data_IF_936196233981
#
_entry.id   IF_936196233981
#
_cell.length_a   1.000
_cell.length_b   1.000
_cell.length_c   1.000
_cell.angle_alpha   90.00
_cell.angle_beta   90.00
_cell.angle_gamma   90.00
#
_symmetry.space_group_name_H-M   'P 1'
#
loop_
_entity.id
_entity.type
_entity.pdbx_description
1 polymer ?
#
# COMPACT_ATOMS: atom_id res chain seq x y z
N UNK A 1 -8.56 -23.59 10.84
CA UNK A 1 -9.17 -24.08 9.99
C UNK A 1 -9.97 -22.96 9.00
N UNK A 2 -9.19 -22.25 8.29
CA UNK A 2 -9.42 -21.42 7.38
C UNK A 2 -11.10 -21.91 6.75
N UNK A 3 -11.94 -20.70 7.07
CA UNK A 3 -13.58 -21.32 6.68
C UNK A 3 -13.13 -20.58 5.06
N UNK A 4 -14.04 -21.51 4.14
CA UNK A 4 -14.53 -21.03 2.95
C UNK A 4 -14.11 -19.01 2.63
N UNK A 5 -13.92 -18.56 1.91
CA UNK A 5 -13.77 -17.32 1.83
C UNK A 5 -15.60 -17.20 1.13
N UNK A 6 -15.81 -15.73 1.25
CA UNK A 6 -16.93 -15.64 0.49
C UNK A 6 -16.93 -15.13 -0.79
N UNK A 7 -17.82 -15.78 -1.34
CA UNK A 7 -17.96 -15.34 -3.31
C UNK A 7 -18.53 -13.62 -3.28
N UNK A 8 -18.12 -13.17 -4.79
CA UNK A 8 -18.70 -12.11 -5.06
C UNK A 8 -19.85 -11.60 -4.68
N UNK A 9 -20.75 -12.66 -4.82
CA UNK A 9 -22.22 -12.11 -4.29
C UNK A 9 -22.22 -11.98 -2.88
N UNK A 10 -21.55 -12.68 -2.25
CA UNK A 10 -21.85 -12.20 -0.88
C UNK A 10 -20.91 -10.94 -0.19
N UNK A 11 -19.68 -10.97 -1.22
CA UNK A 11 -19.36 -9.61 -0.62
C UNK A 11 -20.16 -8.51 -0.95
N UNK A 12 -20.73 -8.18 -2.83
CA UNK A 12 -21.98 -7.55 -2.86
C UNK A 12 -23.47 -6.99 -2.35
N UNK A 13 -23.58 -8.36 -1.14
CA UNK A 13 -24.35 -8.17 -0.44
C UNK A 13 -23.51 -7.31 0.70
N UNK A 14 -22.93 -7.97 1.23
CA UNK A 14 -21.66 -7.22 2.83
C UNK A 14 -21.63 -5.56 2.12
N UNK A 15 -20.95 -4.93 0.74
CA UNK A 15 -21.01 -3.63 0.08
C UNK A 15 -22.03 -3.03 0.46
N UNK A 16 -23.60 -3.29 -0.03
CA UNK A 16 -24.40 -2.77 -0.03
C UNK A 16 -25.09 -2.26 1.32
N UNK A 17 -24.47 -3.35 2.40
CA UNK A 17 -25.16 -3.35 4.27
C UNK A 17 -23.67 -2.08 4.35
N UNK A 18 -22.59 -2.19 4.01
CA UNK A 18 -21.82 -1.10 4.45
C UNK A 18 -22.06 0.51 4.33
N UNK A 19 -22.48 0.44 3.05
CA UNK A 19 -22.92 1.66 2.17
C UNK A 19 -24.02 2.51 3.03
N UNK A 20 -25.00 1.20 3.22
CA UNK A 20 -25.89 1.86 3.92
C UNK A 20 -25.58 2.57 5.73
N UNK A 21 -24.83 1.98 6.11
CA UNK A 21 -24.23 2.46 7.23
C UNK A 21 -23.24 3.90 6.83
N UNK A 22 -22.97 4.19 5.61
CA UNK A 22 -22.15 5.45 5.83
C UNK A 22 -20.76 4.90 5.28
N UNK A 23 -20.64 4.05 4.99
CA UNK A 23 -19.13 3.84 4.19
C UNK A 23 -18.80 4.37 2.69
N UNK A 24 -18.11 4.59 2.77
CA UNK A 24 -17.57 5.58 1.32
C UNK A 24 -16.23 5.16 0.27
N UNK A 25 -15.48 4.39 0.93
CA UNK A 25 -14.37 4.16 0.66
C UNK A 25 -14.42 2.47 0.64
N UNK A 26 -13.42 2.06 0.35
CA UNK A 26 -13.45 0.32 0.14
C UNK A 26 -11.60 -0.19 0.00
N UNK A 27 -11.42 -1.02 0.55
CA UNK A 27 -9.92 -1.14 0.86
C UNK A 27 -9.82 -2.33 -0.05
N UNK A 28 -9.62 -3.14 -0.86
CA UNK A 28 -9.75 -4.53 -1.50
C UNK A 28 -7.90 -4.64 -0.92
N UNK A 29 -7.91 -5.49 -0.37
CA UNK A 29 -6.93 -6.10 0.68
C UNK A 29 -6.78 -7.57 1.33
N UNK A 30 -5.67 -7.98 1.52
CA UNK A 30 -5.49 -9.65 2.74
C UNK A 30 -4.64 -10.17 2.41
N UNK A 31 -4.08 -11.38 1.49
CA UNK A 31 -2.79 -11.79 1.53
C UNK A 31 -2.54 -11.37 0.38
N UNK A 32 -3.00 -11.80 -0.94
CA UNK A 32 -2.48 -11.02 -2.11
C UNK A 32 -4.34 -10.95 -2.88
N UNK A 33 -4.91 -10.26 -3.08
CA UNK A 33 -6.20 -9.66 -3.67
C UNK A 33 -6.37 -10.44 -5.09
N UNK A 34 -5.13 -9.53 -5.71
CA UNK A 34 -5.06 -10.77 -6.93
C UNK A 34 -5.32 -12.35 -7.40
N UNK A 35 -4.88 -13.01 -6.39
CA UNK A 35 -4.77 -14.04 -6.47
C UNK A 35 -6.71 -14.50 -6.22
N UNK A 36 -7.45 -13.86 -5.57
CA UNK A 36 -8.85 -14.46 -5.90
C UNK A 36 -9.60 -14.03 -6.95
N UNK A 37 -10.59 -15.54 -7.24
CA UNK A 37 -10.73 -15.45 -8.81
C UNK A 37 -11.97 -14.63 -8.89
N UNK A 38 -12.83 -14.00 -8.15
CA UNK A 38 -14.03 -13.50 -8.45
C UNK A 38 -13.67 -12.10 -8.22
N UNK A 39 -12.26 -11.47 -8.35
CA UNK A 39 -11.96 -9.92 -8.07
C UNK A 39 -12.52 -9.05 -8.78
N UNK A 40 -12.55 -9.04 -10.27
CA UNK A 40 -13.09 -8.72 -11.26
C UNK A 40 -14.85 -8.08 -10.83
N UNK A 41 -15.68 -9.38 -10.06
CA UNK A 41 -16.69 -9.21 -10.04
C UNK A 41 -16.77 -8.48 -8.68
N UNK A 42 -15.79 -8.82 -7.76
CA UNK A 42 -16.02 -8.12 -6.55
C UNK A 42 -15.82 -6.37 -6.64
N UNK A 43 -15.32 -5.87 -7.76
CA UNK A 43 -14.75 -4.32 -8.05
C UNK A 43 -16.14 -4.09 -8.73
N UNK A 44 -16.58 -4.47 -9.41
CA UNK A 44 -18.13 -4.18 -9.85
C UNK A 44 -18.98 -4.33 -9.10
N UNK A 45 -18.79 -4.88 -8.13
CA UNK A 45 -19.96 -5.44 -7.25
C UNK A 45 -19.72 -3.47 -5.98
N UNK A 46 -18.64 -3.22 -5.57
CA UNK A 46 -18.53 -2.06 -5.13
C UNK A 46 -18.76 -1.10 -5.39
N UNK A 47 -18.31 -0.84 -6.89
CA UNK A 47 -18.34 0.56 -7.81
C UNK A 47 -20.30 0.15 -7.99
N UNK A 48 -20.43 -0.63 -8.53
CA UNK A 48 -22.01 -0.61 -8.50
C UNK A 48 -22.78 0.09 -6.90
N UNK A 49 -22.22 0.09 -5.78
CA UNK A 49 -22.64 0.18 -4.45
C UNK A 49 -22.36 1.56 -4.33
N UNK A 50 -21.03 2.36 -5.17
CA UNK A 50 -21.43 3.68 -4.87
C UNK A 50 -19.78 3.72 -4.14
N UNK A 51 -18.87 2.66 -3.75
CA UNK A 51 -17.06 3.35 -3.31
C UNK A 51 -16.35 3.27 -4.18
N UNK A 52 -15.57 4.32 -3.61
CA UNK A 52 -14.47 4.42 -3.72
C UNK A 52 -13.23 3.20 -3.32
N UNK A 53 -12.93 3.15 -4.51
CA UNK A 53 -12.19 1.82 -4.29
C UNK A 53 -10.47 1.88 -4.58
N UNK A 54 -10.01 1.09 -3.11
CA UNK A 54 -8.64 0.76 -3.87
C UNK A 54 -7.95 -0.49 -3.45
N UNK A 55 -7.57 -0.58 -4.63
CA UNK A 55 -6.77 -2.58 -4.39
C UNK A 55 -5.08 -2.13 -4.41
N UNK A 56 -5.25 -2.79 -2.63
CA UNK A 56 -4.33 -2.83 -2.19
C UNK A 56 -2.85 -4.04 -2.18
N UNK A 57 -1.90 -4.48 -3.42
CA UNK A 57 -1.69 -5.35 -3.71
C UNK A 57 0.29 -5.12 -4.00
N UNK A 58 0.61 -6.24 -3.71
CA UNK A 58 2.17 -6.51 -3.80
C UNK A 58 2.77 -6.27 -5.05
N UNK A 59 1.49 -6.12 -6.23
CA UNK A 59 1.98 -5.90 -7.25
C UNK A 59 2.61 -7.32 -8.85
N UNK A 60 3.33 -7.92 -7.79
CA UNK A 60 3.82 -9.31 -8.81
C UNK A 60 2.83 -9.88 -10.01
N UNK A 61 1.81 -9.88 -9.54
CA UNK A 61 0.90 -10.64 -10.19
C UNK A 61 -0.33 -9.98 -11.59
N UNK A 62 0.27 -8.62 -11.20
CA UNK A 62 -0.55 -7.86 -11.78
C UNK A 62 0.02 -7.71 -13.56
N UNK A 63 -0.71 -7.71 -14.57
CA UNK A 63 -0.29 -7.89 -15.62
C UNK A 63 -1.24 -6.92 -16.78
N UNK A 64 -0.86 -6.40 -17.89
CA UNK A 64 -1.94 -5.02 -18.26
C UNK A 64 -3.19 -5.78 -19.31
N UNK A 65 -3.68 -7.13 -18.83
CA UNK A 65 -4.86 -7.27 -19.07
C UNK A 65 -5.67 -7.60 -17.65
N UNK A 66 -5.04 -7.95 -16.58
CA UNK A 66 -5.68 -7.85 -15.57
C UNK A 66 -5.93 -6.04 -15.02
N UNK A 67 -4.60 -5.31 -15.53
CA UNK A 67 -5.08 -4.63 -15.05
C UNK A 67 -6.41 -3.29 -15.78
N UNK A 68 -6.65 -3.20 -17.06
CA UNK A 68 -7.59 -3.69 -18.00
C UNK A 68 -9.14 -4.11 -17.22
N UNK A 69 -9.16 -5.13 -16.88
CA UNK A 69 -10.15 -5.84 -16.65
C UNK A 69 -10.49 -4.75 -15.16
N UNK A 70 -9.93 -4.63 -14.14
CA UNK A 70 -10.21 -4.06 -12.54
C UNK A 70 -10.24 -2.94 -13.64
N UNK A 71 -9.86 -2.16 -14.30
CA UNK A 71 -10.31 -0.69 -14.74
C UNK A 71 -11.64 -0.99 -15.42
N UNK A 72 -12.04 -1.77 -16.05
CA UNK A 72 -13.27 -1.88 -16.62
C UNK A 72 -14.15 -1.72 -16.21
N UNK A 73 -13.82 -2.92 -14.79
CA UNK A 73 -14.88 -3.26 -13.71
C UNK A 73 -15.61 -1.85 -12.37
N UNK A 74 -14.29 -0.97 -13.12
CA UNK A 74 -14.90 0.07 -11.92
C UNK A 74 -13.88 0.75 -10.71
N UNK A 75 -12.66 -0.02 -10.89
CA UNK A 75 -11.29 0.14 -9.76
C UNK A 75 -10.88 1.79 -10.10
N UNK A 76 -11.12 2.43 -8.88
CA UNK A 76 -10.30 3.71 -8.84
C UNK A 76 -8.78 3.96 -8.48
N UNK A 77 -8.31 3.00 -8.06
CA UNK A 77 -6.74 3.45 -7.77
C UNK A 77 -6.14 2.17 -7.00
N UNK A 78 -4.78 2.56 -7.18
CA UNK A 78 -4.08 1.27 -6.90
C UNK A 78 -3.09 1.80 -5.97
N UNK A 79 -2.90 0.77 -4.62
CA UNK A 79 -1.60 1.10 -4.40
C UNK A 79 -0.85 -0.33 -4.12
N UNK A 80 0.68 -0.19 -4.42
CA UNK A 80 1.79 -1.03 -4.42
C UNK A 80 2.60 -0.74 -3.02
N UNK A 81 2.75 -2.17 -2.51
CA UNK A 81 3.78 -2.56 -1.70
C UNK A 81 5.12 -2.62 -2.18
N UNK A 82 6.12 -1.28 -1.32
CA UNK A 82 7.73 -1.34 -1.87
C UNK A 82 8.24 -1.35 -0.84
N UNK A 83 9.19 -1.79 -0.73
CA UNK A 83 9.72 -2.15 0.82
C UNK A 83 11.42 -1.67 1.13
N UNK A 84 11.71 -1.30 -0.77
CA UNK A 84 13.33 -0.67 -0.47
C UNK A 84 13.16 0.02 -1.97
N UNK A 85 14.08 0.84 -1.66
CA UNK A 85 14.22 1.30 -3.39
C UNK A 85 15.03 0.84 -4.04
N UNK A 86 15.99 -0.03 -3.74
CA UNK A 86 16.66 -0.76 -4.81
C UNK A 86 16.22 -2.41 -4.56
N UNK A 87 16.74 -3.18 -5.62
CA UNK A 87 16.14 -4.69 -5.69
C UNK A 87 16.96 -5.60 -4.49
N UNK A 88 17.99 -4.84 -3.92
CA UNK A 88 18.63 -5.52 -2.53
C UNK A 88 18.01 -5.53 -1.43
N UNK A 89 17.64 -4.47 -1.54
CA UNK A 89 17.05 -4.52 0.00
C UNK A 89 15.98 -4.52 -0.19
N UNK A 90 14.90 -4.28 -1.08
CA UNK A 90 13.39 -4.42 -1.58
C UNK A 90 13.23 -6.50 -1.53
N UNK A 91 14.03 -6.98 -2.14
CA UNK A 91 13.96 -8.72 -2.29
C UNK A 91 14.57 -9.42 -0.95
N UNK A 92 15.39 -8.82 0.04
CA UNK A 92 15.60 -9.34 1.12
C UNK A 92 14.65 -9.07 1.97
N UNK A 93 13.81 -7.70 2.03
CA UNK A 93 12.91 -7.50 3.21
C UNK A 93 11.76 -8.41 3.06
N UNK A 94 10.98 -8.61 0.94
CA UNK A 94 9.88 -9.29 1.05
C UNK A 94 10.23 -11.01 0.87
N UNK A 95 11.49 -11.20 0.92
CA UNK A 95 11.87 -12.58 1.06
C UNK A 95 12.06 -12.99 -0.12
N UNK A 96 11.96 -12.61 -1.44
CA UNK A 96 11.75 -13.02 -2.58
C UNK A 96 11.84 -11.96 -3.61
N UNK A 97 12.77 -12.43 -5.20
CA UNK A 97 13.27 -11.33 -6.14
C UNK A 97 11.97 -11.38 -6.66
N UNK A 98 11.35 -9.87 -6.29
CA UNK A 98 10.44 -9.21 -6.73
C UNK A 98 9.97 -7.71 -7.29
N UNK A 99 11.10 -6.55 -7.01
CA UNK A 99 11.62 -5.49 -6.86
C UNK A 99 11.09 -5.33 -8.34
N UNK A 100 11.88 -5.90 -9.33
CA UNK A 100 11.70 -5.45 -10.78
C UNK A 100 9.79 -5.67 -11.39
N UNK A 101 9.64 -7.01 -10.40
CA UNK A 101 8.16 -7.28 -11.29
C UNK A 101 7.48 -5.88 -10.52
N UNK A 102 7.60 -5.24 -9.46
CA UNK A 102 6.91 -4.06 -8.92
C UNK A 102 6.72 -2.98 -9.54
N UNK A 103 8.41 -2.64 -9.71
CA UNK A 103 8.44 -1.40 -10.63
C UNK A 103 7.74 -1.63 -12.21
N UNK A 104 7.63 -2.59 -12.49
CA UNK A 104 6.63 -2.83 -14.08
C UNK A 104 5.41 -2.62 -13.48
N UNK A 105 5.09 -3.31 -12.71
CA UNK A 105 3.60 -3.17 -12.24
C UNK A 105 2.81 -1.64 -11.77
N UNK A 106 4.22 -0.78 -10.94
CA UNK A 106 4.18 0.42 -11.31
C UNK A 106 3.73 1.47 -11.89
N UNK A 107 4.73 1.01 -13.45
CA UNK A 107 4.52 1.63 -14.62
C UNK A 107 3.20 1.46 -15.71
N UNK A 108 3.07 -0.02 -15.44
CA UNK A 108 1.91 -0.22 -15.77
C UNK A 108 0.38 -0.15 -15.38
N UNK A 109 0.31 0.28 -13.82
CA UNK A 109 -0.74 1.25 -13.35
C UNK A 109 -0.98 2.42 -13.94
N UNK A 110 0.06 2.85 -14.15
CA UNK A 110 0.21 4.35 -14.60
C UNK A 110 -0.34 4.48 -16.21
N UNK A 111 0.34 3.82 -16.76
CA UNK A 111 -0.17 3.74 -18.50
C UNK A 111 -1.32 3.39 -18.46
N UNK A 112 -2.03 2.47 -17.55
CA UNK A 112 -3.85 1.86 -17.50
C UNK A 112 -4.28 2.79 -16.94
N UNK A 113 -3.76 4.54 -16.52
CA UNK A 113 -4.36 5.58 -16.30
C UNK A 113 -4.93 5.19 -14.59
N UNK A 114 -4.29 4.79 -13.71
CA UNK A 114 -4.60 5.00 -12.50
C UNK A 114 -4.05 5.67 -11.71
N UNK A 115 -4.75 5.98 -10.75
CA UNK A 115 -3.85 7.08 -9.79
C UNK A 115 -3.30 5.88 -8.96
N UNK A 116 -1.86 6.00 -8.20
CA UNK A 116 -1.27 5.16 -7.65
C UNK A 116 -0.41 5.54 -6.64
N UNK A 117 -0.65 5.22 -5.93
CA UNK A 117 0.21 5.28 -4.21
C UNK A 117 1.28 4.20 -4.04
N UNK A 118 2.43 4.48 -3.64
CA UNK A 118 2.91 3.62 -2.97
C UNK A 118 3.30 3.38 -1.56
N UNK A 119 2.79 2.35 -0.92
CA UNK A 119 3.12 2.04 0.38
C UNK A 119 4.42 1.66 1.33
N UNK A 120 5.09 1.82 1.50
CA UNK A 120 6.51 1.48 2.18
C UNK A 120 6.22 1.19 3.85
N UNK A 121 6.29 0.16 4.04
CA UNK A 121 6.39 0.38 5.46
C UNK A 121 7.79 -0.08 6.28
N UNK A 122 8.07 0.99 6.92
CA UNK A 122 9.42 1.38 7.36
C UNK A 122 9.77 0.61 8.81
N UNK A 123 10.71 0.44 8.71
CA UNK A 123 11.45 0.19 9.87
C UNK A 123 13.11 -0.30 10.18
N UNK A 124 13.75 -0.78 10.76
CA UNK A 124 15.50 -0.80 11.07
C UNK A 124 16.07 -0.77 9.35
N UNK A 125 15.66 -1.76 8.65
CA UNK A 125 16.28 -2.20 7.08
C UNK A 125 15.63 -1.23 6.20
N UNK A 126 14.93 -0.15 6.58
CA UNK A 126 14.69 0.34 5.17
C UNK A 126 14.48 2.42 5.53
N UNK A 127 14.70 2.50 6.59
CA UNK A 127 14.39 3.85 7.24
C UNK A 127 15.44 4.98 6.21
N UNK A 128 16.60 4.27 6.62
CA UNK A 128 17.62 4.52 5.40
C UNK A 128 17.82 5.67 4.01
N UNK A 129 16.58 4.44 3.46
CA UNK A 129 16.20 4.94 2.07
C UNK A 129 15.09 5.72 1.96
N UNK A 130 14.94 6.47 2.78
CA UNK A 130 13.40 7.24 2.80
C UNK A 130 13.81 8.59 1.82
N UNK A 131 14.73 8.69 1.47
CA UNK A 131 15.07 9.93 0.53
C UNK A 131 14.91 9.18 -1.02
N UNK A 132 15.15 8.27 -0.91
CA UNK A 132 15.34 7.35 -2.27
C UNK A 132 14.04 6.63 -2.74
N UNK A 133 13.65 5.83 -1.92
CA UNK A 133 12.32 5.95 -2.29
C UNK A 133 10.72 6.91 -2.71
N UNK A 134 11.21 7.86 -1.96
CA UNK A 134 10.48 9.22 -2.10
C UNK A 134 11.18 9.63 -3.67
N UNK A 135 11.97 9.08 -4.24
CA UNK A 135 13.15 9.75 -5.78
C UNK A 135 11.88 8.74 -6.43
N UNK A 136 12.65 7.83 -5.99
CA UNK A 136 11.64 6.32 -6.89
C UNK A 136 9.91 6.32 -7.02
N UNK A 137 9.35 6.92 -6.43
CA UNK A 137 7.86 6.91 -6.68
C UNK A 137 7.78 8.51 -7.10
N UNK A 138 8.41 9.17 -7.33
CA UNK A 138 7.92 10.36 -8.24
C UNK A 138 8.18 10.27 -9.34
N UNK A 139 9.58 9.21 -9.83
CA UNK A 139 10.14 9.08 -11.29
C UNK A 139 9.07 7.91 -11.61
N UNK A 140 8.50 7.05 -10.82
CA UNK A 140 7.60 6.01 -11.30
C UNK A 140 6.12 6.79 -11.54
N UNK A 141 5.84 8.32 -11.31
CA UNK A 141 4.84 8.79 -11.49
C UNK A 141 3.27 8.39 -10.40
N UNK A 142 4.09 8.57 -9.09
CA UNK A 142 3.26 8.34 -8.10
C UNK A 142 2.41 9.35 -7.78
N UNK A 143 1.10 9.76 -7.49
CA UNK A 143 0.88 10.72 -6.55
C UNK A 143 0.88 10.81 -5.18
N UNK A 144 0.82 9.65 -4.64
CA UNK A 144 1.37 9.62 -3.23
C UNK A 144 2.13 8.57 -2.52
N UNK A 145 3.24 8.85 -2.09
CA UNK A 145 3.75 7.72 -1.28
C UNK A 145 3.59 7.81 0.31
N UNK A 146 3.25 6.97 0.90
CA UNK A 146 2.63 6.49 2.66
C UNK A 146 3.88 5.84 3.13
N UNK A 147 4.81 6.62 3.87
CA UNK A 147 5.92 6.15 4.94
C UNK A 147 5.42 5.29 5.75
N UNK A 148 4.89 4.22 6.23
CA UNK A 148 3.68 3.93 7.44
C UNK A 148 5.23 3.26 8.57
N UNK A 149 5.31 3.97 9.72
CA UNK A 149 6.05 2.81 10.33
C UNK A 149 5.38 2.16 11.04
N UNK A 150 6.44 0.97 11.01
CA UNK A 150 5.64 -0.57 11.38
C UNK A 150 4.91 -0.12 12.75
N UNK A 151 3.68 -0.53 12.93
CA UNK A 151 2.63 -1.20 14.24
C UNK A 151 3.56 -2.32 14.53
N UNK A 152 3.57 -2.20 16.14
CA UNK A 152 3.78 -3.87 16.81
C UNK A 152 2.56 -4.39 17.22
N UNK A 153 2.00 -5.06 15.95
CA UNK A 153 1.40 -6.33 16.33
C UNK A 153 1.33 -7.57 15.77
N UNK A 154 0.79 -8.43 15.82
CA UNK A 154 1.04 -9.92 15.43
C UNK A 154 2.42 -10.40 14.67
N UNK A 155 2.78 -10.56 14.16
CA UNK A 155 4.23 -11.09 13.57
C UNK A 155 5.55 -9.72 13.84
N UNK A 156 4.79 -8.53 13.39
CA UNK A 156 6.26 -7.66 13.85
C UNK A 156 6.09 -7.41 15.28
N UNK A 157 5.24 -7.84 16.11
CA UNK A 157 5.61 -8.07 17.96
C UNK A 157 6.77 -9.13 18.17
N UNK A 158 6.69 -9.94 17.17
CA UNK A 158 7.33 -11.41 17.58
C UNK A 158 8.72 -11.08 17.16
N UNK A 159 8.97 -10.22 16.31
CA UNK A 159 9.86 -9.68 15.90
C UNK A 159 10.76 -8.27 15.83
N UNK A 160 9.69 -7.73 16.89
CA UNK A 160 10.10 -6.04 17.23
C UNK A 160 11.41 -5.94 17.45
N UNK A 161 12.53 -7.19 18.41
CA UNK A 161 13.52 -6.60 18.51
C UNK A 161 14.59 -6.57 17.15
N UNK A 162 14.06 -7.00 16.14
CA UNK A 162 15.00 -7.06 15.17
C UNK A 162 14.53 -5.85 14.41
N UNK A 163 13.33 -5.51 13.91
CA UNK A 163 12.56 -4.67 12.82
C UNK A 163 12.65 -3.24 13.68
N UNK A 164 12.36 -2.87 15.39
CA UNK A 164 12.53 -1.64 15.84
C UNK A 164 14.14 -1.01 15.33
N UNK A 165 13.51 0.61 15.00
CA UNK A 165 14.63 0.97 14.38
C UNK A 165 15.14 1.88 16.08
N UNK A 166 16.31 2.45 16.01
CA UNK A 166 16.60 3.45 17.08
C UNK A 166 15.54 4.87 16.96
N UNK A 167 15.88 5.72 18.09
CA UNK A 167 15.08 7.17 17.51
C UNK A 167 15.66 7.78 17.27
N UNK A 168 17.23 7.92 17.17
CA UNK A 168 17.72 8.78 16.03
C UNK A 168 17.64 8.17 14.66
N UNK A 169 17.82 6.82 14.28
CA UNK A 169 17.45 6.43 12.67
C UNK A 169 16.01 6.91 12.62
N UNK A 170 14.71 7.13 13.43
CA UNK A 170 13.42 7.38 13.02
C UNK A 170 13.74 9.24 12.99
N UNK A 171 14.09 9.88 13.91
CA UNK A 171 14.05 11.26 13.65
C UNK A 171 14.95 11.55 12.59
N UNK A 172 15.73 11.09 11.91
CA UNK A 172 16.44 11.32 11.01
C UNK A 172 15.80 10.37 9.47
N UNK A 173 15.29 9.92 9.61
CA UNK A 173 14.37 9.56 8.30
C UNK A 173 12.80 10.22 8.29
N UNK A 174 12.11 10.75 9.14
CA UNK A 174 10.84 11.87 9.34
C UNK A 174 11.31 13.26 9.13
N UNK A 175 13.15 13.92 9.33
CA UNK A 175 13.59 15.01 8.74
C UNK A 175 13.67 15.03 7.50
N UNK A 176 14.18 13.80 7.05
CA UNK A 176 14.43 13.42 5.31
C UNK A 176 12.77 13.65 4.55
N UNK A 177 11.80 12.98 5.27
CA UNK A 177 10.81 12.85 4.93
C UNK A 177 9.95 14.11 4.74
N UNK A 178 9.84 15.38 5.97
CA UNK A 178 9.51 16.67 5.87
C UNK A 178 10.23 17.54 4.95
N UNK A 179 11.72 17.20 4.64
CA UNK A 179 12.34 18.33 3.81
C UNK A 179 12.29 17.52 1.82
N UNK A 180 12.12 16.42 1.94
CA UNK A 180 11.20 15.94 0.82
C UNK A 180 9.79 16.23 0.39
N UNK A 181 9.51 16.27 1.61
CA UNK A 181 7.77 17.06 0.99
C UNK A 181 7.43 18.55 0.93
N UNK A 182 8.44 19.43 1.69
CA UNK A 182 8.67 20.66 0.86
C UNK A 182 9.49 20.53 -0.14
N UNK A 183 10.06 20.01 -1.06
CA UNK A 183 10.25 20.44 -1.99
C UNK A 183 9.61 20.02 -3.26
N UNK A 184 8.59 18.95 -3.42
CA UNK A 184 7.76 18.46 -4.22
C UNK A 184 6.27 19.10 -4.07
N UNK A 185 5.73 19.09 -4.92
CA UNK A 185 4.36 19.91 -4.82
C UNK A 185 3.66 19.00 -5.82
N UNK A 186 3.75 17.95 -6.49
CA UNK A 186 3.01 16.75 -7.61
C UNK A 186 3.20 15.75 -6.60
N UNK A 187 4.41 15.42 -5.65
CA UNK A 187 3.77 13.91 -4.79
C UNK A 187 3.56 13.97 -3.01
N UNK A 188 2.19 13.80 -2.91
CA UNK A 188 1.94 13.54 -1.69
C UNK A 188 2.78 12.87 -0.96
N UNK A 189 3.55 13.20 0.15
CA UNK A 189 4.13 12.44 0.99
C UNK A 189 3.71 12.38 2.63
N UNK A 190 2.84 11.04 2.68
CA UNK A 190 2.38 10.87 4.26
C UNK A 190 3.05 10.07 5.30
N UNK A 191 3.89 10.85 6.42
CA UNK A 191 4.11 10.27 7.52
C UNK A 191 3.74 9.65 8.42
N UNK A 192 3.09 8.38 8.48
CA UNK A 192 2.47 7.44 9.24
C UNK A 192 3.02 7.71 10.91
N UNK A 193 2.81 8.45 11.58
CA UNK A 193 2.96 8.17 13.01
C UNK A 193 3.59 6.55 13.36
N UNK A 194 4.56 6.42 14.12
CA UNK A 194 4.57 5.04 14.73
C UNK A 194 3.61 5.28 16.11
N UNK A 195 3.87 4.07 16.74
CA UNK A 195 3.50 3.34 18.53
C UNK A 195 4.06 3.60 19.26
N UNK A 196 5.61 3.89 19.18
CA UNK A 196 6.82 3.62 20.15
C UNK A 196 7.70 5.09 19.49
N UNK A 197 8.28 5.59 20.80
CA UNK A 197 9.15 6.81 20.81
C UNK A 197 8.02 7.93 20.98
N UNK A 198 6.79 7.70 20.72
CA UNK A 198 6.11 9.15 20.77
C UNK A 198 5.37 9.34 22.34
N UNK A 199 4.95 10.28 22.08
CA UNK A 199 3.83 11.06 23.45
C UNK A 199 3.01 10.19 23.57
N UNK A 200 2.50 10.03 24.67
CA UNK A 200 0.85 9.79 24.30
C UNK A 200 -0.08 10.63 25.17
N UNK A 201 -0.84 10.65 24.48
CA UNK A 201 -2.41 9.74 23.80
C UNK A 201 -1.80 10.28 21.97
N UNK A 202 -1.59 9.64 21.16
CA UNK A 202 -0.95 9.91 20.28
C UNK A 202 -2.58 10.31 19.28
N UNK A 203 -2.75 11.78 18.06
CA UNK A 203 -3.54 12.05 18.07
C UNK A 203 -4.58 10.74 17.58
N UNK A 204 -5.75 11.08 16.92
CA UNK A 204 -6.37 9.95 16.25
C UNK A 204 -6.55 10.55 14.96
N UNK A 205 -5.69 9.55 13.89
CA UNK A 205 -5.66 9.84 12.37
C UNK A 205 -6.99 10.04 11.94
#
# INVERSE_FOLDING_TARGET
EYRQELDAGEWGRVFREARELGAIQLGLSGGEPTLHPGLEEIIGHACDAGFYTTLVTAGSTLDRERARSYRNAGLDHVQISVQGATAEVSDAIAGTASFREKMEACRLVREEGFPLTFNVVLHRFNLHQVADLVELADDLGAERIELANTQFYGWALANRKELMPTREQLESAREVAEREKERRDDLEIVWVFPDYYEDYPKPCM
#
